data_IF_426935888897
#
_entry.id   IF_426935888897
#
_cell.length_a   1.000
_cell.length_b   1.000
_cell.length_c   1.000
_cell.angle_alpha   90.00
_cell.angle_beta   90.00
_cell.angle_gamma   90.00
#
_symmetry.space_group_name_H-M   'P 1'
#
loop_
_entity.id
_entity.type
_entity.pdbx_description
1 polymer ?
#
# COMPACT_ATOMS: atom_id res chain seq x y z
N UNK A 1 21.55 -23.14 10.56
CA UNK A 1 20.61 -23.72 10.86
C UNK A 1 19.76 -22.46 11.57
N UNK A 2 18.47 -22.02 11.56
CA UNK A 2 17.82 -21.05 11.99
C UNK A 2 17.66 -21.59 13.18
N UNK A 3 17.41 -20.30 14.44
CA UNK A 3 17.36 -20.36 16.21
C UNK A 3 15.17 -20.86 15.84
N UNK A 4 15.08 -20.81 16.74
CA UNK A 4 13.47 -21.08 17.58
C UNK A 4 12.35 -19.33 16.92
N UNK A 5 13.24 -18.86 17.16
CA UNK A 5 12.85 -17.39 16.97
C UNK A 5 12.31 -16.99 15.31
N UNK A 6 13.55 -17.53 14.81
CA UNK A 6 13.37 -17.42 13.21
C UNK A 6 12.44 -18.39 12.91
N UNK A 7 12.48 -19.50 13.11
CA UNK A 7 11.73 -20.46 12.14
C UNK A 7 10.22 -19.89 12.74
N UNK A 8 9.73 -19.40 13.95
CA UNK A 8 8.29 -19.12 14.05
C UNK A 8 8.40 -17.34 12.94
N UNK A 9 9.16 -17.05 12.58
CA UNK A 9 9.66 -15.96 11.43
C UNK A 9 8.88 -16.55 10.44
N UNK A 10 9.69 -17.43 10.07
CA UNK A 10 9.37 -18.51 8.86
C UNK A 10 8.07 -18.54 8.99
N UNK A 11 7.73 -19.36 9.75
CA UNK A 11 6.33 -20.03 9.25
C UNK A 11 5.07 -18.58 9.48
N UNK A 12 5.19 -17.31 9.92
CA UNK A 12 4.51 -16.08 10.00
C UNK A 12 4.45 -15.45 8.34
N UNK A 13 5.49 -15.62 8.08
CA UNK A 13 5.89 -15.49 6.44
C UNK A 13 5.05 -15.77 5.20
N UNK A 14 5.11 -17.90 5.65
CA UNK A 14 4.87 -18.39 4.81
C UNK A 14 2.93 -18.62 5.13
N UNK A 15 2.43 -18.47 6.12
CA UNK A 15 1.47 -18.53 6.45
C UNK A 15 0.18 -17.40 5.75
N UNK A 16 1.10 -16.14 6.12
CA UNK A 16 0.69 -15.31 5.57
C UNK A 16 0.10 -15.07 4.42
N UNK A 17 1.48 -15.63 3.12
CA UNK A 17 1.18 -15.38 2.26
C UNK A 17 -0.17 -16.87 1.47
N UNK A 18 0.10 -17.57 1.85
CA UNK A 18 -0.51 -18.59 1.97
C UNK A 18 -2.16 -18.15 2.00
N UNK A 19 -2.83 -17.22 3.35
CA UNK A 19 -3.90 -17.24 3.94
C UNK A 19 -3.95 -15.60 2.78
N UNK A 20 -3.46 -14.75 2.13
CA UNK A 20 -3.56 -13.63 1.38
C UNK A 20 -3.15 -12.54 2.12
N UNK A 21 -2.97 -12.77 3.49
CA UNK A 21 -2.63 -11.65 4.27
C UNK A 21 -1.54 -10.96 4.56
N UNK A 22 -0.35 -11.29 3.68
CA UNK A 22 0.95 -10.47 3.62
C UNK A 22 0.60 -9.34 2.72
N UNK A 23 0.69 -8.21 3.36
CA UNK A 23 1.06 -6.84 3.15
C UNK A 23 2.23 -6.27 2.77
N UNK A 24 3.09 -6.13 3.04
CA UNK A 24 4.91 -6.16 2.98
C UNK A 24 5.55 -7.25 4.51
N UNK A 25 6.47 -6.83 3.57
CA UNK A 25 7.95 -7.18 4.70
C UNK A 25 9.28 -5.93 4.44
N UNK A 26 9.73 -5.63 5.59
CA UNK A 26 10.83 -4.69 5.46
C UNK A 26 11.39 -5.37 6.27
N UNK A 27 12.96 -5.07 5.33
CA UNK A 27 14.37 -5.60 6.42
C UNK A 27 15.23 -4.18 6.28
N UNK A 28 15.35 -4.06 7.73
CA UNK A 28 16.17 -2.48 7.48
C UNK A 28 17.26 -2.76 8.45
N UNK A 29 17.70 -1.72 9.29
CA UNK A 29 18.98 -1.98 10.44
C UNK A 29 20.29 -2.45 9.98
N UNK A 30 21.12 -1.55 9.04
CA UNK A 30 21.90 -2.14 8.51
C UNK A 30 23.62 -2.42 9.72
N UNK A 31 23.82 -3.87 9.39
CA UNK A 31 24.73 -4.22 10.10
C UNK A 31 25.98 -3.26 9.81
N UNK A 32 26.47 -2.86 8.60
CA UNK A 32 27.65 -2.05 7.67
C UNK A 32 26.97 -0.94 8.07
N UNK A 33 27.52 0.23 8.82
CA UNK A 33 27.42 1.44 8.16
C UNK A 33 27.45 2.25 6.75
N UNK A 34 28.65 1.66 6.73
CA UNK A 34 29.25 2.10 5.34
C UNK A 34 28.39 1.34 3.91
N UNK A 35 27.50 0.34 4.02
CA UNK A 35 26.79 -0.01 3.02
C UNK A 35 25.65 0.51 2.27
N UNK A 36 25.47 0.98 1.29
CA UNK A 36 25.25 1.42 0.11
C UNK A 36 23.47 1.04 -0.06
N UNK A 37 23.84 0.15 0.66
CA UNK A 37 21.90 -0.43 0.42
C UNK A 37 21.10 -0.07 1.71
N UNK A 38 20.25 0.67 1.86
CA UNK A 38 19.32 0.92 2.83
C UNK A 38 18.42 0.24 3.87
N UNK A 39 17.83 -0.76 2.90
CA UNK A 39 16.76 -1.20 3.33
C UNK A 39 16.02 -2.49 1.65
N UNK A 40 15.51 -3.22 2.36
CA UNK A 40 14.67 -3.83 1.73
C UNK A 40 13.61 -3.61 1.81
N UNK A 41 12.53 -3.94 0.57
CA UNK A 41 11.10 -3.89 0.72
C UNK A 41 10.57 -4.57 0.24
N UNK A 42 9.84 -6.16 0.70
CA UNK A 42 9.22 -7.35 -0.09
C UNK A 42 7.73 -7.22 0.17
N UNK A 43 7.50 -7.41 -1.20
CA UNK A 43 5.65 -6.82 -1.58
C UNK A 43 5.04 -8.27 -2.62
N UNK A 44 3.59 -8.12 -1.95
CA UNK A 44 2.88 -9.91 -2.92
C UNK A 44 2.71 -8.91 -4.24
N UNK A 45 3.39 -9.73 -5.11
CA UNK A 45 2.95 -9.23 -7.15
C UNK A 45 2.37 -10.36 -7.90
N UNK A 46 1.30 -10.21 -8.09
CA UNK A 46 1.30 -11.07 -9.72
C UNK A 46 1.18 -10.51 -11.09
N UNK A 47 2.26 -11.37 -11.31
CA UNK A 47 2.48 -11.20 -12.93
C UNK A 47 2.48 -12.46 -13.81
N UNK A 48 2.53 -12.14 -15.31
CA UNK A 48 1.91 -12.84 -16.55
C UNK A 48 2.84 -14.32 -15.57
N UNK A 49 4.11 -14.72 -15.28
CA UNK A 49 4.71 -15.62 -14.39
C UNK A 49 3.77 -16.16 -13.29
N UNK A 50 2.78 -15.76 -12.64
CA UNK A 50 2.30 -16.21 -11.24
C UNK A 50 2.55 -15.38 -10.17
N UNK A 51 2.01 -15.70 -9.37
CA UNK A 51 2.31 -15.07 -7.83
C UNK A 51 3.84 -14.88 -7.64
N UNK A 52 4.35 -14.10 -7.20
CA UNK A 52 5.65 -13.35 -6.44
C UNK A 52 5.96 -12.75 -5.26
N UNK A 53 6.97 -13.24 -4.77
CA UNK A 53 7.13 -11.89 -4.12
C UNK A 53 7.91 -10.56 -4.55
N UNK A 54 7.88 -9.39 -4.79
CA UNK A 54 9.11 -8.26 -5.49
C UNK A 54 9.87 -7.80 -4.36
N UNK A 55 10.98 -7.96 -4.56
CA UNK A 55 12.12 -7.18 -3.33
C UNK A 55 12.58 -6.17 -4.21
N UNK A 56 12.26 -4.85 -3.42
CA UNK A 56 12.28 -3.58 -3.92
C UNK A 56 13.88 -3.79 -3.21
N UNK A 57 15.20 -3.31 -3.74
CA UNK A 57 16.26 -2.83 -2.83
C UNK A 57 16.85 -1.70 -2.93
N UNK A 58 16.73 -0.99 -1.81
CA UNK A 58 16.47 0.66 -1.95
C UNK A 58 17.86 0.80 -1.90
N UNK A 59 18.72 1.36 -2.57
CA UNK A 59 20.25 1.78 -2.55
C UNK A 59 19.80 3.56 -2.19
N UNK A 60 21.26 3.82 -1.77
CA UNK A 60 21.63 5.47 -1.95
C UNK A 60 20.87 6.16 -3.24
N UNK A 61 21.39 5.40 -4.33
CA UNK A 61 21.57 6.38 -5.89
C UNK A 61 20.69 5.69 -6.68
N UNK A 62 19.86 4.47 -5.67
CA UNK A 62 19.18 3.48 -7.13
C UNK A 62 18.40 2.92 -6.50
N UNK A 63 17.06 2.46 -6.82
CA UNK A 63 16.19 1.27 -6.52
C UNK A 63 16.33 0.28 -7.35
N UNK A 64 16.41 -1.21 -7.10
CA UNK A 64 16.47 -2.27 -7.70
C UNK A 64 15.31 -2.81 -7.53
N UNK A 65 14.29 -3.71 -8.75
CA UNK A 65 13.52 -4.44 -7.89
C UNK A 65 13.84 -5.94 -8.59
N UNK A 66 13.40 -6.92 -7.99
CA UNK A 66 13.23 -8.77 -8.50
C UNK A 66 12.60 -9.20 -8.00
N UNK A 67 11.83 -9.92 -8.98
CA UNK A 67 10.67 -10.80 -8.43
C UNK A 67 10.81 -12.16 -8.05
N UNK A 68 10.40 -12.68 -6.64
CA UNK A 68 10.97 -14.26 -6.70
C UNK A 68 10.18 -15.19 -6.69
N UNK A 69 10.01 -16.64 -6.53
CA UNK A 69 9.22 -17.79 -5.47
C UNK A 69 9.08 -17.47 -4.64
N UNK A 70 8.27 -17.65 -3.79
CA UNK A 70 7.83 -18.26 -2.57
C UNK A 70 8.45 -18.80 -1.84
N UNK A 71 8.96 -19.86 -2.34
CA UNK A 71 10.46 -21.24 -1.73
C UNK A 71 12.04 -20.22 -1.94
N UNK A 72 12.01 -19.92 -2.58
CA UNK A 72 13.18 -18.72 -2.81
C UNK A 72 13.39 -17.90 -1.84
N UNK A 73 12.08 -17.06 -1.92
CA UNK A 73 12.21 -15.54 -0.65
C UNK A 73 12.60 -15.86 0.59
N UNK A 74 12.17 -17.27 1.12
CA UNK A 74 12.75 -17.55 2.50
C UNK A 74 14.18 -17.34 2.66
N UNK A 75 15.00 -18.08 1.55
CA UNK A 75 16.49 -18.84 2.00
C UNK A 75 17.28 -17.24 1.39
N UNK A 76 17.12 -16.12 0.77
CA UNK A 76 17.45 -14.84 0.71
C UNK A 76 16.43 -13.95 1.83
N UNK A 77 15.63 -13.76 2.58
CA UNK A 77 15.52 -13.08 3.76
C UNK A 77 15.79 -13.54 4.80
N UNK A 78 16.33 -14.38 4.73
CA UNK A 78 17.57 -15.05 5.96
C UNK A 78 18.96 -14.37 5.76
N UNK A 79 19.38 -14.39 4.54
CA UNK A 79 20.60 -14.59 4.01
C UNK A 79 21.18 -12.49 4.21
N UNK A 80 19.94 -12.13 3.71
CA UNK A 80 19.82 -10.44 4.42
C UNK A 80 19.81 -10.24 5.75
N UNK A 81 19.33 -10.93 6.45
CA UNK A 81 19.02 -10.42 8.06
C UNK A 81 20.41 -10.76 8.26
N UNK A 82 21.01 -12.24 7.90
CA UNK A 82 22.39 -12.23 8.11
C UNK A 82 23.54 -12.14 8.13
N UNK A 83 24.02 -11.33 6.63
CA UNK A 83 25.04 -10.50 6.19
C UNK A 83 24.49 -9.00 6.19
N UNK A 84 23.59 -8.74 6.21
CA UNK A 84 23.32 -7.13 5.81
C UNK A 84 22.19 -5.91 7.03
N UNK A 85 21.40 -6.95 7.34
CA UNK A 85 20.38 -6.52 8.13
C UNK A 85 20.25 -6.62 9.47
N UNK A 86 19.71 -6.32 10.57
CA UNK A 86 19.44 -6.75 12.05
C UNK A 86 17.78 -6.70 12.39
N UNK A 87 17.13 -5.91 11.65
CA UNK A 87 15.63 -5.93 11.95
C UNK A 87 15.21 -6.69 10.34
N UNK A 88 14.02 -7.20 10.57
CA UNK A 88 12.91 -7.70 9.60
C UNK A 88 11.09 -7.03 10.63
N UNK A 89 10.73 -6.09 9.42
CA UNK A 89 9.14 -6.06 10.37
C UNK A 89 7.81 -6.57 9.17
N UNK A 90 7.06 -7.59 9.26
CA UNK A 90 6.28 -8.49 8.49
C UNK A 90 4.81 -7.34 8.52
N UNK A 91 4.58 -7.01 7.69
CA UNK A 91 2.86 -6.45 7.99
C UNK A 91 2.09 -7.26 7.66
N UNK A 92 1.05 -7.90 8.16
CA UNK A 92 0.03 -8.53 7.81
C UNK A 92 -1.37 -7.75 7.92
N UNK A 93 -2.36 -8.01 7.34
CA UNK A 93 -3.84 -8.10 7.76
C UNK A 93 -4.67 -7.96 8.80
N UNK A 94 -3.87 -8.88 9.96
CA UNK A 94 -3.84 -9.32 11.53
C UNK A 94 -2.99 -8.98 11.91
N UNK A 95 -2.19 -8.81 12.13
CA UNK A 95 -0.35 -8.59 13.06
C UNK A 95 0.38 -7.59 12.44
N UNK A 96 1.19 -7.26 13.26
CA UNK A 96 2.67 -6.74 12.91
C UNK A 96 4.12 -7.28 13.51
N UNK A 97 4.48 -8.65 12.81
CA UNK A 97 5.68 -9.24 13.18
C UNK A 97 6.84 -8.54 12.85
N UNK A 98 7.92 -8.51 14.18
CA UNK A 98 8.96 -7.85 14.45
C UNK A 98 9.88 -9.09 14.51
N UNK A 99 11.32 -9.33 13.90
CA UNK A 99 12.70 -10.35 14.24
C UNK A 99 13.55 -8.81 13.94
N UNK A 100 14.07 -8.95 15.32
CA UNK A 100 15.62 -8.30 15.44
C UNK A 100 16.20 -8.98 15.92
N UNK A 101 17.27 -8.22 15.31
CA UNK A 101 19.23 -9.17 16.20
C UNK A 101 19.87 -8.55 16.99
N UNK A 102 20.53 -8.85 18.21
CA UNK A 102 20.76 -7.65 19.11
C UNK A 102 22.56 -7.55 18.44
N UNK A 103 22.92 -6.31 18.36
CA UNK A 103 24.27 -5.81 18.07
C UNK A 103 25.24 -6.33 18.05
N UNK A 104 25.33 -6.57 19.72
CA UNK A 104 25.90 -7.21 21.02
C UNK A 104 26.44 -8.64 20.57
N UNK A 105 25.46 -9.20 20.76
CA UNK A 105 25.76 -10.90 20.57
C UNK A 105 24.52 -11.85 19.45
N UNK A 106 24.29 -11.01 18.63
CA UNK A 106 23.35 -11.33 17.29
C UNK A 106 22.48 -12.27 17.50
N UNK A 107 21.75 -12.43 19.18
CA UNK A 107 20.60 -13.15 19.25
C UNK A 107 19.04 -12.70 19.00
N UNK A 108 18.24 -13.57 18.24
CA UNK A 108 17.11 -12.98 17.59
C UNK A 108 15.89 -12.81 18.89
N UNK A 109 14.95 -11.62 18.40
CA UNK A 109 13.71 -11.66 19.37
C UNK A 109 12.95 -11.34 18.43
N UNK A 110 11.63 -11.66 18.69
CA UNK A 110 10.55 -11.67 18.01
C UNK A 110 9.60 -10.74 18.76
N UNK A 111 8.74 -9.42 18.05
CA UNK A 111 8.26 -8.89 18.69
C UNK A 111 6.47 -9.06 18.22
N UNK A 112 5.54 -9.50 18.61
CA UNK A 112 4.03 -8.94 17.82
C UNK A 112 3.45 -8.33 18.38
N UNK A 113 2.26 -7.31 17.64
CA UNK A 113 1.73 -6.09 17.83
C UNK A 113 0.64 -6.61 16.66
N UNK A 114 -0.66 -5.87 17.31
CA UNK A 114 -2.12 -5.33 16.26
C UNK A 114 -1.26 -4.19 15.38
N UNK A 115 -1.85 -4.85 14.45
CA UNK A 115 -1.71 -3.90 12.69
C UNK A 115 -2.30 -2.39 12.88
N UNK A 116 -1.34 -1.88 12.49
CA UNK A 116 -1.52 -0.45 12.72
C UNK A 116 -2.10 0.32 11.66
N UNK A 117 -2.96 -0.66 10.68
CA UNK A 117 -3.91 -0.16 9.35
C UNK A 117 -4.32 -1.21 9.46
N UNK A 118 -5.66 -1.47 8.65
CA UNK A 118 -6.70 -2.79 8.03
C UNK A 118 -6.46 -2.60 6.42
N UNK A 119 -5.42 -2.67 6.19
CA UNK A 119 -5.31 -2.32 4.72
C UNK A 119 -6.08 -3.83 3.97
N UNK A 120 -6.88 -3.35 2.91
CA UNK A 120 -7.47 -4.34 2.10
C UNK A 120 -6.40 -4.87 0.90
N UNK A 121 -5.86 -5.94 1.44
CA UNK A 121 -4.77 -6.18 0.21
C UNK A 121 -5.26 -6.50 -1.36
N UNK A 122 -5.31 -5.47 -1.72
CA UNK A 122 -5.09 -5.36 -3.48
C UNK A 122 -4.06 -5.83 -4.17
N UNK A 123 -3.73 -6.94 -4.45
CA UNK A 123 -2.66 -7.27 -5.44
C UNK A 123 -2.46 -7.10 -6.70
N UNK A 124 -3.77 -6.19 -6.89
CA UNK A 124 -3.65 -5.88 -8.50
C UNK A 124 -2.55 -4.68 -8.70
N UNK A 125 -1.85 -4.28 -8.98
CA UNK A 125 -0.87 -3.51 -9.74
C UNK A 125 -1.75 -2.25 -10.16
N UNK A 126 -3.14 -2.67 -10.80
CA UNK A 126 -4.14 -1.40 -11.18
C UNK A 126 -5.05 -1.08 -10.36
N UNK A 127 -4.57 0.24 -9.46
CA UNK A 127 -5.09 0.68 -8.53
C UNK A 127 -6.43 1.26 -9.48
N UNK A 128 -7.35 0.50 -9.99
CA UNK A 128 -8.75 1.21 -9.88
C UNK A 128 -8.93 2.31 -9.38
N UNK A 129 -8.28 3.52 -9.89
CA UNK A 129 -9.19 4.69 -9.29
C UNK A 129 -10.54 4.80 -8.98
N UNK A 130 -10.68 5.23 -7.86
CA UNK A 130 -12.67 4.49 -7.47
C UNK A 130 -12.56 5.87 -7.74
N UNK A 131 -13.50 6.30 -9.11
CA UNK A 131 -14.26 7.32 -9.51
C UNK A 131 -15.35 7.01 -8.60
N UNK A 132 -15.64 8.31 -7.54
CA UNK A 132 -16.80 8.73 -7.04
C UNK A 132 -17.56 9.60 -7.65
N UNK A 133 -17.40 10.42 -8.73
CA UNK A 133 -18.40 10.32 -9.49
C UNK A 133 -19.16 9.46 -10.82
N UNK A 134 -20.00 8.94 -11.02
CA UNK A 134 -20.56 8.35 -12.43
C UNK A 134 -20.56 8.72 -13.18
N UNK A 135 -20.43 8.22 -14.31
CA UNK A 135 -20.37 9.15 -15.82
C UNK A 135 -22.01 8.88 -16.28
N UNK A 136 -22.27 7.82 -16.07
CA UNK A 136 -23.62 7.21 -16.25
C UNK A 136 -24.91 7.81 -16.23
N UNK A 137 -25.46 8.19 -17.25
CA UNK A 137 -26.90 9.81 -16.96
C UNK A 137 -26.52 10.94 -16.01
N UNK A 138 -25.31 10.96 -15.83
CA UNK A 138 -24.91 11.97 -15.00
C UNK A 138 -25.52 13.25 -15.67
N UNK A 139 -26.55 13.87 -15.52
CA UNK A 139 -27.13 14.98 -15.92
C UNK A 139 -25.98 16.24 -15.76
N UNK A 140 -25.77 16.60 -14.10
CA UNK A 140 -24.75 17.47 -13.81
C UNK A 140 -23.43 17.20 -14.47
N UNK A 141 -22.95 16.57 -15.13
CA UNK A 141 -21.48 16.17 -15.58
C UNK A 141 -21.94 16.88 -17.31
N UNK A 142 -22.73 16.10 -17.90
CA UNK A 142 -23.32 16.99 -19.07
C UNK A 142 -24.02 18.27 -19.12
N UNK A 143 -24.70 18.99 -18.12
CA UNK A 143 -24.57 19.95 -18.35
C UNK A 143 -23.73 20.89 -17.89
N UNK A 144 -22.67 20.32 -17.37
CA UNK A 144 -21.26 21.41 -17.11
C UNK A 144 -20.07 20.97 -18.31
N UNK A 145 -20.62 20.56 -19.56
CA UNK A 145 -20.08 20.07 -20.44
C UNK A 145 -18.75 19.28 -20.45
N UNK A 146 -18.75 18.26 -19.30
CA UNK A 146 -17.73 17.32 -18.66
C UNK A 146 -17.72 16.26 -19.86
N UNK A 147 -18.99 16.04 -19.89
CA UNK A 147 -19.14 14.52 -20.74
C UNK A 147 -20.24 14.80 -22.00
N UNK A 148 -19.93 13.98 -22.87
CA UNK A 148 -21.10 13.84 -24.22
C UNK A 148 -22.26 13.45 -24.28
N UNK A 149 -23.22 13.67 -24.49
CA UNK A 149 -24.19 13.11 -24.78
C UNK A 149 -24.14 11.04 -23.98
N UNK A 150 -23.40 10.84 -24.85
CA UNK A 150 -23.25 9.26 -24.39
C UNK A 150 -22.36 9.14 -23.15
N UNK A 151 -22.33 9.77 -22.33
CA UNK A 151 -21.85 9.57 -20.71
C UNK A 151 -20.25 9.44 -21.06
N UNK A 152 -19.51 9.93 -22.04
CA UNK A 152 -18.12 9.97 -22.37
C UNK A 152 -17.34 11.55 -22.03
N UNK A 153 -16.45 11.52 -21.53
CA UNK A 153 -15.32 12.74 -21.22
C UNK A 153 -14.63 13.19 -22.11
N UNK A 154 -15.17 14.50 -22.13
CA UNK A 154 -14.43 14.71 -23.57
C UNK A 154 -13.03 15.21 -23.43
N UNK A 155 -12.47 15.24 -24.69
CA UNK A 155 -10.69 14.69 -24.93
C UNK A 155 -9.89 16.33 -23.77
N UNK A 156 -11.02 17.46 -23.63
CA UNK A 156 -10.74 18.70 -23.09
C UNK A 156 -10.58 18.73 -21.72
N UNK A 157 -11.46 17.78 -21.27
CA UNK A 157 -12.18 18.16 -20.07
C UNK A 157 -12.28 16.94 -19.10
N UNK A 158 -10.73 16.09 -18.86
CA UNK A 158 -10.35 14.93 -18.02
C UNK A 158 -9.14 15.49 -17.09
N UNK A 159 -8.97 16.78 -17.32
CA UNK A 159 -8.88 17.29 -15.67
C UNK A 159 -9.30 17.93 -15.03
N UNK A 160 -10.62 18.37 -15.48
CA UNK A 160 -11.53 18.71 -14.54
C UNK A 160 -12.53 17.54 -14.54
N UNK A 161 -12.30 16.69 -14.83
CA UNK A 161 -13.30 15.39 -14.13
C UNK A 161 -12.25 14.65 -12.97
N UNK A 162 -10.93 14.66 -13.20
CA UNK A 162 -9.99 14.48 -12.32
C UNK A 162 -9.80 15.50 -11.43
N UNK A 163 -10.41 16.93 -11.20
CA UNK A 163 -10.38 17.70 -10.28
C UNK A 163 -11.85 17.87 -9.56
N UNK A 164 -12.96 16.90 -9.77
CA UNK A 164 -14.13 16.80 -9.12
C UNK A 164 -14.34 15.75 -8.37
N UNK A 165 -13.09 14.54 -8.83
CA UNK A 165 -12.96 13.00 -8.34
C UNK A 165 -12.40 13.63 -7.22
N UNK A 166 -11.01 14.28 -6.88
CA UNK A 166 -10.02 14.67 -6.14
C UNK A 166 -11.02 15.26 -5.08
N UNK A 167 -11.74 16.22 -5.20
CA UNK A 167 -12.33 17.01 -4.35
C UNK A 167 -13.71 16.63 -3.66
N UNK A 168 -14.03 15.54 -4.10
CA UNK A 168 -14.79 14.60 -3.46
C UNK A 168 -14.00 13.55 -2.24
N UNK A 169 -13.21 13.36 -2.54
CA UNK A 169 -12.72 12.58 -2.10
C UNK A 169 -12.04 13.13 -0.79
N UNK A 170 -11.86 14.29 -0.52
CA UNK A 170 -11.43 15.23 0.19
C UNK A 170 -12.35 15.59 1.32
N UNK A 171 -13.96 15.81 0.57
CA UNK A 171 -15.22 16.00 1.13
C UNK A 171 -15.64 14.77 1.97
N UNK A 172 -15.59 14.01 1.52
CA UNK A 172 -15.91 12.43 2.05
C UNK A 172 -15.24 12.23 3.25
N UNK A 173 -13.57 12.30 3.27
CA UNK A 173 -13.15 11.98 4.30
C UNK A 173 -13.40 13.03 5.37
N UNK A 174 -13.82 14.43 5.15
CA UNK A 174 -14.07 15.52 6.27
C UNK A 174 -15.25 15.35 6.29
N UNK A 175 -16.37 14.54 6.02
CA UNK A 175 -18.42 14.52 6.49
C UNK A 175 -18.19 12.83 7.19
N UNK A 176 -17.26 11.83 7.09
CA UNK A 176 -17.45 10.29 7.83
C UNK A 176 -16.58 10.34 8.94
N UNK A 177 -16.20 11.41 8.89
CA UNK A 177 -15.31 11.62 10.70
C UNK A 177 -16.35 12.38 11.59
N UNK A 178 -17.52 13.30 10.80
CA UNK A 178 -17.93 13.85 11.50
C UNK A 178 -19.36 13.72 11.85
N UNK A 179 -20.19 12.44 11.26
CA UNK A 179 -21.62 12.75 11.02
C UNK A 179 -22.25 11.34 11.32
N UNK A 180 -22.69 10.91 12.68
CA UNK A 180 -23.41 9.52 12.88
C UNK A 180 -25.05 10.12 12.80
N UNK A 181 -25.50 11.14 13.19
CA UNK A 181 -26.84 11.60 12.94
C UNK A 181 -27.11 12.95 12.91
N UNK A 182 -26.40 13.78 12.09
CA UNK A 182 -27.61 15.18 12.38
C UNK A 182 -26.87 15.74 10.86
N UNK A 183 -28.69 16.62 11.06
CA UNK A 183 -28.29 16.99 9.18
C UNK A 183 -27.74 18.11 8.94
N UNK A 184 -26.55 18.14 7.55
CA UNK A 184 -25.44 18.89 7.76
C UNK A 184 -26.22 20.04 6.88
N UNK A 185 -25.65 21.29 7.08
CA UNK A 185 -26.11 22.65 6.05
C UNK A 185 -24.58 22.90 5.81
N UNK A 186 -24.69 22.75 4.52
CA UNK A 186 -23.16 22.72 3.62
C UNK A 186 -23.09 24.22 3.16
N UNK A 187 -22.07 25.60 3.08
CA UNK A 187 -21.53 26.02 2.71
C UNK A 187 -20.89 26.84 1.30
N UNK A 188 -21.02 26.96 0.28
CA UNK A 188 -19.98 26.96 -0.46
C UNK A 188 -19.40 28.45 -0.84
N UNK A 189 -18.72 28.71 -0.25
CA UNK A 189 -17.78 30.13 -0.26
C UNK A 189 -16.79 29.98 -0.92
N UNK A 190 -17.39 30.96 -2.05
CA UNK A 190 -16.34 30.93 -4.05
C UNK A 190 -16.59 30.13 -4.93
N UNK A 191 -17.86 29.56 -5.27
CA UNK A 191 -18.28 28.67 -5.85
C UNK A 191 -18.19 28.42 -7.22
N UNK A 192 -17.52 29.70 -8.01
CA UNK A 192 -17.31 30.03 -9.02
C UNK A 192 -18.12 29.49 -10.13
N UNK A 193 -18.23 28.46 -10.68
CA UNK A 193 -18.97 27.98 -11.63
C UNK A 193 -20.35 27.25 -11.09
N UNK A 194 -19.98 27.00 -9.57
CA UNK A 194 -21.27 26.32 -8.79
C UNK A 194 -21.03 25.11 -8.35
N UNK A 195 -20.40 24.18 -8.95
CA UNK A 195 -19.72 22.71 -9.46
C UNK A 195 -20.19 22.12 -8.38
N UNK A 196 -19.78 22.34 -6.88
CA UNK A 196 -20.58 21.69 -5.67
C UNK A 196 -21.73 22.12 -4.94
N UNK A 197 -22.48 23.02 -6.04
CA UNK A 197 -23.77 23.65 -5.30
C UNK A 197 -24.73 22.51 -6.20
N UNK A 198 -24.28 22.53 -7.63
CA UNK A 198 -25.47 21.68 -8.08
C UNK A 198 -25.39 20.02 -8.70
N UNK A 199 -24.00 19.78 -7.93
CA UNK A 199 -23.86 18.33 -7.87
C UNK A 199 -24.48 17.42 -6.84
#
# INVERSE_FOLDING_TARGET
MLTNQEHIFSEKIDTSVENGEFIKLIISNKRHKTSELNKIIISPVEIKKGFRLSFLYNYKTQDITKNYELEESQSLIFNELKENFLNAELFTANEIIRLFFSAKNNKPKIKISEPTFKPVVNLNHDRKKHKRVELKNNIWLKELGITTSEDVIKKDMHDKYRQINKYLEVIENMIIKKTSEKKLRIYDAGSGKGYLTFA
#
